data_IF_472374366214
#
_entry.id   IF_472374366214
#
_cell.length_a   1.000
_cell.length_b   1.000
_cell.length_c   1.000
_cell.angle_alpha   90.00
_cell.angle_beta   90.00
_cell.angle_gamma   90.00
#
_symmetry.space_group_name_H-M   'P 1'
#
loop_
_entity.id
_entity.type
_entity.pdbx_description
1 polymer ?
#
# COMPACT_ATOMS: atom_id res chain seq x y z
N UNK A 1 4.78 -15.56 -14.75
CA UNK A 1 4.59 -15.28 -13.46
C UNK A 1 3.77 -14.36 -13.15
N UNK A 2 2.63 -14.02 -12.82
CA UNK A 2 2.19 -13.06 -12.53
C UNK A 2 1.90 -11.80 -11.03
N UNK A 3 1.98 -10.73 -11.16
CA UNK A 3 2.46 -10.57 -9.74
C UNK A 3 0.92 -10.28 -8.84
N UNK A 4 1.17 -10.72 -7.68
CA UNK A 4 0.25 -11.14 -6.71
C UNK A 4 -0.66 -9.85 -6.40
N UNK A 5 0.03 -8.81 -5.91
CA UNK A 5 -1.19 -7.39 -6.33
C UNK A 5 -0.29 -6.86 -7.47
N UNK A 6 -1.11 -5.61 -8.01
CA UNK A 6 -0.63 -4.95 -9.81
C UNK A 6 -0.05 -4.12 -9.08
N UNK A 7 0.57 -3.30 -8.09
CA UNK A 7 0.97 -2.20 -7.64
C UNK A 7 2.38 -2.49 -6.05
N UNK A 8 2.05 -4.17 -6.24
CA UNK A 8 3.77 -4.26 -5.61
C UNK A 8 4.40 -5.09 -5.71
N UNK A 9 5.64 -5.02 -5.55
CA UNK A 9 6.51 -6.05 -6.22
C UNK A 9 6.48 -7.44 -5.57
N UNK A 10 6.12 -8.62 -6.11
CA UNK A 10 6.44 -9.70 -4.66
C UNK A 10 7.56 -9.67 -3.62
N UNK A 11 8.51 -9.10 -3.99
CA UNK A 11 9.90 -9.36 -2.95
C UNK A 11 9.50 -8.53 -1.81
N UNK A 12 8.78 -7.43 -2.18
CA UNK A 12 7.74 -6.55 -1.26
C UNK A 12 6.63 -7.10 -0.19
N UNK A 13 6.33 -7.77 -1.10
CA UNK A 13 5.47 -8.38 0.20
C UNK A 13 5.92 -9.29 1.46
N UNK A 14 5.37 -8.43 2.24
CA UNK A 14 5.06 -9.36 3.88
C UNK A 14 3.90 -9.54 4.32
N UNK A 15 3.53 -10.56 4.17
CA UNK A 15 2.58 -11.24 4.86
C UNK A 15 2.65 -11.24 6.55
N UNK A 16 1.14 -11.08 7.24
CA UNK A 16 1.36 -10.67 8.70
C UNK A 16 1.14 -11.59 9.24
N UNK A 17 1.92 -12.22 10.48
CA UNK A 17 1.22 -13.25 11.45
C UNK A 17 0.45 -13.29 12.33
N UNK A 18 -0.34 -11.67 12.50
CA UNK A 18 -1.32 -11.44 13.45
C UNK A 18 -2.26 -11.75 13.77
N UNK A 19 -3.28 -12.79 11.87
CA UNK A 19 -4.04 -13.61 12.19
C UNK A 19 -3.74 -14.84 11.21
N UNK A 20 -4.57 -16.00 12.15
CA UNK A 20 -4.60 -17.25 11.32
C UNK A 20 -5.67 -17.39 10.24
N UNK A 21 -6.59 -16.68 9.92
CA UNK A 21 -7.75 -16.62 9.13
C UNK A 21 -7.84 -15.48 8.24
N UNK A 22 -8.45 -15.13 7.24
CA UNK A 22 -8.95 -14.49 5.97
C UNK A 22 -10.43 -13.85 6.93
N UNK A 23 -10.41 -12.65 7.31
CA UNK A 23 -11.48 -12.34 7.89
C UNK A 23 -12.97 -12.14 6.90
N UNK A 24 -12.13 -12.16 4.98
CA UNK A 24 -13.24 -12.10 4.15
C UNK A 24 -13.71 -13.72 4.43
N UNK A 25 -13.11 -14.53 3.96
CA UNK A 25 -13.42 -15.82 3.27
C UNK A 25 -13.04 -16.90 4.14
N UNK A 26 -12.67 -16.64 5.52
CA UNK A 26 -12.15 -17.95 6.35
C UNK A 26 -11.35 -18.73 6.05
N UNK A 27 -10.57 -18.77 4.99
CA UNK A 27 -9.02 -19.63 4.92
C UNK A 27 -8.43 -19.15 5.58
N UNK A 28 -7.77 -20.51 6.19
CA UNK A 28 -6.43 -20.58 6.95
C UNK A 28 -5.44 -20.93 6.59
N UNK A 29 -4.41 -21.01 6.66
CA UNK A 29 -2.91 -21.85 5.83
C UNK A 29 -2.59 -20.90 4.52
N UNK A 30 -3.61 -19.85 4.19
CA UNK A 30 -2.54 -18.93 3.59
C UNK A 30 -2.32 -17.65 3.94
N UNK A 31 -1.70 -16.91 2.77
CA UNK A 31 -0.67 -15.75 2.95
C UNK A 31 -2.25 -14.68 3.58
N UNK A 32 -1.64 -13.71 4.27
CA UNK A 32 -2.41 -13.15 5.29
C UNK A 32 -1.90 -11.09 5.25
N UNK A 33 -2.13 -10.67 4.56
CA UNK A 33 -2.04 -9.24 4.48
C UNK A 33 -3.14 -7.91 5.70
N UNK A 34 -2.11 -7.67 6.24
CA UNK A 34 -2.92 -6.23 6.96
C UNK A 34 -3.74 -5.39 5.75
N UNK A 35 -5.23 -5.56 6.36
CA UNK A 35 -5.94 -4.73 5.46
C UNK A 35 -6.89 -3.57 6.12
N UNK A 36 -6.89 -2.59 6.23
CA UNK A 36 -7.92 -1.98 7.37
C UNK A 36 -9.14 -1.57 6.18
N UNK A 37 -10.30 -2.19 6.55
CA UNK A 37 -11.29 -1.66 5.64
C UNK A 37 -12.82 -2.59 6.03
N UNK A 38 -13.79 -2.24 4.80
CA UNK A 38 -15.51 -2.90 5.19
C UNK A 38 -15.49 -3.72 3.91
N UNK A 39 -16.33 -4.94 4.13
CA UNK A 39 -17.02 -5.77 3.51
C UNK A 39 -17.77 -4.76 2.77
N UNK A 40 -18.03 -4.79 1.46
CA UNK A 40 -19.33 -4.17 0.39
C UNK A 40 -20.19 -5.20 0.16
N UNK A 41 -20.27 -6.63 -0.02
CA UNK A 41 -21.29 -7.45 0.01
C UNK A 41 -20.79 -8.34 0.84
N UNK A 42 -21.94 -8.28 2.11
CA UNK A 42 -21.91 -9.48 3.24
C UNK A 42 -22.05 -10.89 2.59
N UNK A 43 -23.07 -11.08 1.27
CA UNK A 43 -23.31 -12.04 1.18
C UNK A 43 -22.57 -13.39 0.02
N UNK A 44 -21.06 -12.49 0.03
CA UNK A 44 -20.48 -12.95 -0.82
C UNK A 44 -18.95 -13.24 0.93
N UNK A 45 -19.28 -12.92 1.86
CA UNK A 45 -18.34 -13.27 2.69
C UNK A 45 -18.64 -14.87 3.51
N UNK A 46 -17.74 -15.50 4.20
CA UNK A 46 -18.28 -16.95 4.97
C UNK A 46 -19.35 -16.64 5.83
N UNK A 47 -19.51 -15.86 6.54
CA UNK A 47 -20.41 -15.27 7.37
C UNK A 47 -21.15 -14.35 7.17
N UNK A 48 -21.84 -14.27 6.07
CA UNK A 48 -23.00 -13.22 5.87
C UNK A 48 -23.70 -12.43 6.72
N UNK A 49 -23.88 -12.97 8.03
CA UNK A 49 -24.88 -12.31 8.85
C UNK A 49 -23.89 -11.40 9.64
N UNK A 50 -22.72 -12.07 10.35
CA UNK A 50 -21.34 -11.50 10.77
C UNK A 50 -21.04 -10.00 10.02
N UNK A 51 -20.50 -10.20 8.58
CA UNK A 51 -20.20 -9.11 7.55
C UNK A 51 -21.62 -8.30 7.42
N UNK A 52 -22.81 -8.66 8.10
CA UNK A 52 -23.93 -7.87 7.78
C UNK A 52 -23.81 -6.80 9.40
N UNK A 53 -23.68 -7.68 10.40
CA UNK A 53 -23.32 -6.93 11.84
C UNK A 53 -22.26 -6.01 11.30
N UNK A 54 -20.81 -6.87 11.90
CA UNK A 54 -19.47 -6.15 11.60
C UNK A 54 -18.65 -5.97 10.74
N UNK A 55 -19.26 -5.05 9.64
CA UNK A 55 -18.58 -5.56 8.07
C UNK A 55 -17.05 -4.85 8.35
N UNK A 56 -16.51 -4.22 9.43
CA UNK A 56 -14.79 -4.37 9.68
C UNK A 56 -13.44 -5.49 9.37
N UNK A 57 -13.16 -5.09 8.13
CA UNK A 57 -12.06 -6.65 8.27
C UNK A 57 -10.51 -5.84 8.43
N UNK A 58 -9.49 -5.98 8.73
CA UNK A 58 -8.10 -5.80 9.28
C UNK A 58 -7.41 -6.87 8.70
N UNK A 59 -7.47 -8.06 8.06
CA UNK A 59 -6.48 -8.98 7.65
C UNK A 59 -7.54 -9.72 6.26
N UNK A 60 -6.51 -9.54 5.16
CA UNK A 60 -7.24 -10.23 4.33
C UNK A 60 -6.12 -10.78 3.32
N UNK A 61 -6.37 -12.37 2.65
CA UNK A 61 -5.84 -13.15 1.65
C UNK A 61 -5.88 -12.23 0.45
N UNK A 62 -4.53 -12.60 -0.42
CA UNK A 62 -4.30 -12.02 -1.72
C UNK A 62 -6.12 -11.87 -2.33
N UNK A 63 -6.36 -12.98 -2.19
CA UNK A 63 -8.02 -13.42 -3.42
C UNK A 63 -8.92 -12.54 -2.97
N UNK A 64 -9.12 -12.23 -1.83
CA UNK A 64 -10.21 -11.53 -0.81
C UNK A 64 -9.64 -9.98 -1.69
N UNK A 65 -8.75 -9.27 -1.33
CA UNK A 65 -8.08 -7.85 -1.78
C UNK A 65 -8.27 -7.78 -3.70
N UNK A 66 -7.99 -8.67 -4.24
CA UNK A 66 -8.19 -8.23 -5.19
C UNK A 66 -10.12 -8.83 -6.24
N UNK A 67 -10.52 -9.72 -5.24
CA UNK A 67 -11.94 -9.54 -5.51
C UNK A 67 -12.84 -8.33 -5.33
N UNK A 68 -12.41 -7.26 -5.05
CA UNK A 68 -12.92 -6.21 -4.79
C UNK A 68 -14.40 -6.22 -4.22
N UNK A 69 -14.52 -7.21 -3.41
CA UNK A 69 -15.55 -7.11 -2.29
C UNK A 69 -15.48 -6.30 -1.15
N UNK A 70 -14.27 -6.00 -1.54
CA UNK A 70 -13.57 -5.15 0.50
C UNK A 70 -13.73 -3.49 -0.67
N UNK A 71 -13.55 -2.73 0.76
CA UNK A 71 -13.16 -1.37 0.21
C UNK A 71 -12.59 -1.09 1.30
N UNK A 72 -10.91 -0.09 1.15
CA UNK A 72 -9.86 0.12 1.93
C UNK A 72 -10.25 1.20 2.27
N UNK A 73 -10.10 1.35 3.71
CA UNK A 73 -10.34 3.11 4.72
C UNK A 73 -9.19 4.02 4.74
N UNK A 74 -10.02 5.27 4.11
CA UNK A 74 -8.70 6.03 2.90
C UNK A 74 -8.46 7.08 4.21
N UNK A 75 -7.02 7.35 4.27
CA UNK A 75 -6.74 8.40 4.83
C UNK A 75 -6.74 10.04 3.89
N UNK A 76 -6.73 11.21 4.77
CA UNK A 76 -7.08 12.17 4.65
C UNK A 76 -6.20 12.22 2.74
N UNK A 77 -4.71 11.73 3.34
CA UNK A 77 -4.05 12.20 2.25
C UNK A 77 -4.36 11.69 0.78
N UNK A 78 -4.51 10.03 0.87
CA UNK A 78 -5.16 9.38 -0.44
C UNK A 78 -6.48 10.37 -1.30
N UNK A 79 -7.47 10.80 -0.26
CA UNK A 79 -8.80 11.62 -0.64
C UNK A 79 -8.51 12.46 -1.80
N UNK A 80 -7.38 13.26 -1.52
CA UNK A 80 -6.80 14.18 -2.03
C UNK A 80 -5.40 14.08 -3.00
N UNK A 81 -5.23 13.16 -2.92
CA UNK A 81 -3.94 12.38 -4.24
C UNK A 81 -4.76 11.90 -5.18
N UNK A 82 -5.70 11.08 -4.97
CA UNK A 82 -6.15 10.59 -6.01
C UNK A 82 -7.05 11.75 -7.19
N UNK A 83 -7.49 12.80 -6.92
CA UNK A 83 -8.29 13.86 -7.56
C UNK A 83 -6.80 14.41 -8.41
N UNK A 84 -6.39 14.60 -7.79
CA UNK A 84 -5.05 15.79 -7.88
C UNK A 84 -4.13 14.87 -9.29
N UNK A 85 -3.71 13.79 -9.36
CA UNK A 85 -2.95 12.73 -9.64
C UNK A 85 -3.43 11.88 -10.93
N UNK A 86 -5.13 11.56 -10.80
CA UNK A 86 -5.20 10.40 -11.65
C UNK A 86 -6.58 11.40 -12.70
N UNK A 87 -6.53 11.10 -13.64
CA UNK A 87 -7.80 11.58 -14.48
C UNK A 87 -8.85 10.67 -14.72
N UNK A 88 -8.68 9.54 -13.74
CA UNK A 88 -9.88 8.05 -13.96
C UNK A 88 -9.89 7.97 -12.34
N UNK A 89 -10.67 8.76 -11.69
CA UNK A 89 -10.53 8.48 -10.04
C UNK A 89 -11.24 7.22 -9.85
N UNK A 90 -12.37 6.79 -10.67
CA UNK A 90 -13.33 5.41 -10.14
C UNK A 90 -11.90 4.27 -10.48
N UNK A 91 -10.86 4.56 -11.59
CA UNK A 91 -9.74 3.36 -11.68
C UNK A 91 -9.13 3.65 -10.47
N UNK A 92 -8.27 5.18 -10.19
CA UNK A 92 -7.44 5.28 -9.20
C UNK A 92 -7.94 4.33 -7.56
N UNK A 93 -9.55 4.93 -7.05
CA UNK A 93 -10.10 3.91 -5.91
C UNK A 93 -10.11 2.59 -6.39
N UNK A 94 -10.15 2.16 -7.34
CA UNK A 94 -10.40 0.60 -7.22
C UNK A 94 -8.73 0.21 -7.32
N UNK A 95 -7.81 1.00 -7.38
CA UNK A 95 -6.59 0.04 -7.71
C UNK A 95 -6.39 -0.25 -6.65
N UNK A 96 -6.56 1.35 -5.61
CA UNK A 96 -6.15 1.76 -3.81
C UNK A 96 -6.59 0.55 -3.16
N UNK A 97 -7.73 0.00 -3.41
CA UNK A 97 -8.61 -0.82 -2.67
C UNK A 97 -8.16 -2.32 -2.89
N UNK A 98 -7.21 -2.40 -3.75
CA UNK A 98 -6.24 -4.04 -4.12
C UNK A 98 -5.15 -3.78 -4.17
N UNK A 99 -4.53 -2.83 -3.51
CA UNK A 99 -3.70 -2.61 -2.07
C UNK A 99 -3.66 -3.66 -1.14
N UNK A 100 -2.69 -4.50 -0.65
CA UNK A 100 -2.19 -4.80 0.91
C UNK A 100 -2.66 -3.45 2.08
N UNK A 101 -2.65 -3.69 3.24
CA UNK A 101 -2.61 -2.51 3.89
C UNK A 101 -0.89 -2.16 4.20
N UNK A 102 -0.64 -1.12 3.27
CA UNK A 102 0.47 -0.51 3.39
C UNK A 102 0.73 0.72 3.09
N UNK A 103 1.41 1.53 4.00
CA UNK A 103 1.34 3.30 3.59
C UNK A 103 0.51 4.26 3.22
N UNK A 104 0.24 5.18 4.50
CA UNK A 104 -0.71 6.15 4.26
C UNK A 104 -0.44 7.31 3.30
N UNK A 105 0.71 7.40 2.62
CA UNK A 105 0.92 8.25 1.61
C UNK A 105 1.75 7.41 0.68
N UNK A 106 0.82 7.09 -0.72
CA UNK A 106 1.71 6.33 -2.02
C UNK A 106 1.27 7.15 -3.46
N UNK A 107 2.44 6.95 -3.63
CA UNK A 107 2.76 8.28 -5.09
C UNK A 107 1.39 7.55 -5.88
N UNK A 108 1.43 8.59 -6.53
CA UNK A 108 0.36 8.29 -8.21
C UNK A 108 1.62 8.93 -9.58
N UNK A 109 1.62 8.46 -10.15
CA UNK A 109 2.23 8.50 -11.15
C UNK A 109 1.52 7.97 -12.74
N UNK A 110 1.70 8.95 -13.45
CA UNK A 110 1.19 8.94 -14.94
C UNK A 110 -0.94 8.52 -14.86
N UNK A 111 -0.84 9.14 -13.86
CA UNK A 111 -2.25 8.31 -13.21
C UNK A 111 -2.88 7.41 -13.11
N UNK A 112 -1.94 6.74 -12.28
CA UNK A 112 -2.21 5.27 -11.67
C UNK A 112 -1.28 5.20 -10.34
N UNK A 113 -1.18 4.00 -9.28
CA UNK A 113 0.09 3.96 -8.19
C UNK A 113 0.75 3.48 -8.39
N UNK A 114 1.97 4.03 -8.04
CA UNK A 114 3.01 3.37 -8.34
C UNK A 114 3.76 1.97 -7.56
N UNK A 115 4.10 1.49 -8.12
CA UNK A 115 4.39 -0.08 -7.75
C UNK A 115 5.50 0.05 -6.33
N UNK A 116 5.23 -0.43 -5.35
CA UNK A 116 6.04 -0.08 -3.90
C UNK A 116 7.37 -1.70 -4.49
N UNK A 117 8.51 -1.06 -4.39
CA UNK A 117 9.34 -2.17 -4.33
C UNK A 117 10.01 -2.49 -3.03
N UNK A 118 9.55 -1.92 -1.86
CA UNK A 118 10.61 -2.63 -0.91
C UNK A 118 11.25 -1.10 0.15
N UNK A 119 12.01 -0.92 1.33
CA UNK A 119 12.24 -0.06 2.00
C UNK A 119 13.87 -0.47 1.65
N UNK A 120 14.49 0.40 2.08
CA UNK A 120 15.92 0.21 2.17
C UNK A 120 16.60 -0.91 3.00
N UNK A 121 17.41 -1.68 2.45
CA UNK A 121 17.93 -2.57 2.98
C UNK A 121 19.51 -2.18 4.27
N UNK A 122 19.89 -1.24 3.72
CA UNK A 122 20.41 -0.49 4.45
C UNK A 122 21.04 1.06 4.31
N UNK A 123 21.75 1.44 5.71
CA UNK A 123 21.82 2.90 5.63
C UNK A 123 22.66 3.50 3.94
N UNK A 124 23.43 2.42 3.50
CA UNK A 124 24.26 2.95 2.57
C UNK A 124 23.20 2.92 1.17
N UNK A 125 22.21 2.26 1.21
CA UNK A 125 20.74 1.73 0.11
C UNK A 125 20.00 3.35 0.35
N UNK A 126 19.89 3.41 1.81
CA UNK A 126 19.02 4.67 1.93
C UNK A 126 19.75 5.81 1.70
N UNK A 127 20.76 6.23 1.56
CA UNK A 127 21.81 7.08 1.22
C UNK A 127 21.25 7.34 -0.49
N UNK A 128 22.02 6.12 -1.20
CA UNK A 128 21.22 6.01 -2.84
C UNK A 128 19.98 6.51 -3.15
N UNK A 129 19.15 5.55 -1.76
CA UNK A 129 17.58 6.46 -2.37
C UNK A 129 17.33 8.27 -2.58
N UNK A 130 17.97 8.56 -1.23
CA UNK A 130 18.14 10.20 -1.42
C UNK A 130 18.42 11.04 -2.80
N UNK A 131 19.52 10.00 -3.21
CA UNK A 131 20.04 10.30 -4.33
C UNK A 131 19.16 10.43 -5.80
N UNK A 132 18.68 9.32 -5.92
CA UNK A 132 18.36 8.57 -6.82
C UNK A 132 16.63 8.89 -7.25
N UNK A 133 16.00 9.09 -5.58
CA UNK A 133 14.52 8.99 -6.10
C UNK A 133 14.07 9.99 -5.81
N UNK A 134 12.94 10.37 -6.07
CA UNK A 134 12.07 11.44 -5.76
C UNK A 134 11.14 11.61 -4.71
N UNK A 135 11.34 12.83 -3.78
CA UNK A 135 10.64 12.92 -2.72
C UNK A 135 9.05 12.99 -2.78
N UNK A 136 8.27 12.05 -1.67
CA UNK A 136 6.61 12.26 -2.00
C UNK A 136 6.21 12.55 -0.11
N UNK A 137 5.74 13.69 -0.49
CA UNK A 137 4.82 13.96 1.13
C UNK A 137 3.27 14.61 0.13
N UNK A 138 2.77 13.83 0.33
CA UNK A 138 1.37 14.08 -0.57
C UNK A 138 1.11 14.59 -1.68
N UNK A 139 1.93 14.50 -3.04
CA UNK A 139 2.95 15.03 -4.09
C UNK A 139 4.04 15.08 -4.04
N UNK A 140 4.99 15.76 -5.01
CA UNK A 140 6.07 15.38 -5.34
C UNK A 140 6.76 16.93 -4.20
N UNK A 141 7.24 16.58 -3.77
CA UNK A 141 8.35 17.83 -2.69
C UNK A 141 9.38 17.53 -2.80
N UNK A 142 10.38 18.39 -1.90
CA UNK A 142 11.34 18.52 -1.26
C UNK A 142 11.61 17.40 -0.30
N UNK A 143 13.02 16.79 0.29
CA UNK A 143 13.25 16.24 1.25
C UNK A 143 13.15 16.80 2.54
N UNK A 144 12.10 15.89 3.81
CA UNK A 144 11.90 16.41 4.85
C UNK A 144 13.52 16.18 5.97
N UNK A 145 14.40 15.06 5.42
CA UNK A 145 15.42 15.09 6.10
C UNK A 145 16.66 14.67 5.53
N UNK A 146 17.80 15.09 5.75
CA UNK A 146 18.84 14.75 5.17
C UNK A 146 19.47 13.51 6.17
N UNK A 147 19.71 12.39 5.59
CA UNK A 147 20.25 11.52 6.07
C UNK A 147 22.10 11.12 6.28
N UNK A 148 22.15 11.76 5.06
CA UNK A 148 23.75 11.97 5.46
C UNK A 148 23.97 12.49 6.47
N UNK A 149 23.72 14.01 6.74
CA UNK A 149 23.84 15.32 7.87
C UNK A 149 23.55 14.69 9.24
N UNK A 150 22.04 13.94 8.92
CA UNK A 150 21.36 14.11 10.10
C UNK A 150 21.40 12.50 11.15
N UNK A 151 22.15 11.61 9.91
CA UNK A 151 22.15 9.99 10.65
C UNK A 151 20.91 8.91 9.87
N UNK A 152 21.17 8.00 10.68
CA UNK A 152 20.06 7.03 10.03
C UNK A 152 18.59 7.34 10.73
N UNK A 153 17.16 6.85 10.21
CA UNK A 153 16.11 6.96 10.69
C UNK A 153 16.11 5.84 12.21
N UNK A 154 15.25 6.09 13.08
CA UNK A 154 14.58 4.83 14.23
C UNK A 154 14.61 3.58 13.47
N UNK A 155 13.96 3.82 12.66
CA UNK A 155 13.46 2.51 11.85
C UNK A 155 13.73 2.72 10.10
N UNK A 156 14.88 1.61 9.30
CA UNK A 156 14.60 1.67 7.63
C UNK A 156 13.71 1.75 7.05
N UNK A 157 12.37 1.18 7.83
CA UNK A 157 10.75 0.75 7.45
C UNK A 157 9.93 1.93 7.56
N UNK A 158 10.45 2.90 7.97
CA UNK A 158 9.95 4.40 8.02
C UNK A 158 9.67 4.81 6.29
N UNK A 159 10.82 4.69 5.57
CA UNK A 159 11.43 4.71 4.24
C UNK A 159 10.46 3.65 3.13
N UNK A 160 9.61 4.34 2.39
CA UNK A 160 9.10 3.18 1.41
C UNK A 160 9.73 3.89 0.01
N UNK A 161 10.12 2.83 -0.95
CA UNK A 161 10.56 2.95 -2.28
C UNK A 161 9.78 2.26 -2.92
N UNK A 162 9.18 3.45 -4.18
CA UNK A 162 8.15 3.20 -5.12
C UNK A 162 8.74 3.41 -6.46
N UNK A 163 8.24 2.52 -7.77
CA UNK A 163 8.09 3.07 -9.10
C UNK A 163 7.07 2.68 -10.01
N UNK A 164 7.43 3.85 -11.10
CA UNK A 164 6.29 4.00 -11.90
C UNK A 164 6.46 3.02 -12.76
N UNK A 165 6.05 2.20 -13.12
CA UNK A 165 5.33 1.00 -14.03
C UNK A 165 5.42 1.56 -15.68
N UNK A 166 4.83 3.06 -16.17
CA UNK A 166 4.77 3.10 -17.37
C UNK A 166 6.06 4.35 -17.67
N UNK A 167 6.53 5.21 -16.78
CA UNK A 167 7.89 6.06 -17.02
C UNK A 167 9.22 5.67 -16.39
N UNK A 168 9.05 4.56 -15.60
CA UNK A 168 10.05 4.71 -14.27
C UNK A 168 10.90 5.55 -13.56
N UNK A 169 10.13 6.46 -13.68
CA UNK A 169 10.39 7.42 -12.60
C UNK A 169 10.09 6.95 -10.83
N UNK A 170 11.25 6.88 -10.02
CA UNK A 170 11.41 6.42 -8.61
C UNK A 170 11.14 7.47 -8.02
N UNK A 171 10.44 7.24 -6.62
CA UNK A 171 9.54 7.91 -5.31
C UNK A 171 9.81 7.29 -4.23
N UNK A 172 10.80 8.02 -3.02
CA UNK A 172 10.08 7.83 -2.26
C UNK A 172 9.46 8.37 -0.91
N UNK A 173 9.17 7.92 -0.06
CA UNK A 173 8.36 8.53 1.17
C UNK A 173 8.69 8.07 2.71
N UNK A 174 8.50 9.20 3.36
CA UNK A 174 8.91 9.24 4.69
C UNK A 174 7.68 9.26 5.95
N UNK A 175 7.40 7.93 5.95
CA UNK A 175 6.40 7.80 6.75
C UNK A 175 6.73 7.74 8.66
N UNK A 176 6.63 9.29 8.99
CA UNK A 176 6.69 9.45 10.58
C UNK A 176 5.49 8.69 10.60
N UNK A 177 5.68 7.65 11.61
CA UNK A 177 4.39 7.23 12.75
C UNK A 177 4.27 8.96 13.80
#
# INVERSE_FOLDING_TARGET
>A
MGTVFKCVADSALNPTDMADQCHQCARTNVPLYDYLGTVLNPALAADPKLAEEYPDVYFLCATCINSGNVARSSTETVQDTIPRFSADEKAAWDDFNRLPGLQSDWPLCCGTFTEFVGIPATMDDLLQVQKDYRYWDAGPAEPFRNFAEEGEPEYLGEISKFCCKRCGVRYYTDDFT
#
